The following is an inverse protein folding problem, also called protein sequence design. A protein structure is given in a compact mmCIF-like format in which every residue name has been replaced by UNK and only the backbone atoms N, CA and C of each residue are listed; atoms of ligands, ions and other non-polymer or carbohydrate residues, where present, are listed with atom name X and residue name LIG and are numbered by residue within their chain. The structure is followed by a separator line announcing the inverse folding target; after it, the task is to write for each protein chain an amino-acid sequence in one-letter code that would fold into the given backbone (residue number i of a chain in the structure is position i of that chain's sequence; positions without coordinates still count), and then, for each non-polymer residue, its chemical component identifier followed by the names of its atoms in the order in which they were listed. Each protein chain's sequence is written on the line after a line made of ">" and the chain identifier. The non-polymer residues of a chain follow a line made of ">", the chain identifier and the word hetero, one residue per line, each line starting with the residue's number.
data_IF_078611109559
#
_entry.id   IF_078611109559
#
_cell.length_a   1.000
_cell.length_b   1.000
_cell.length_c   1.000
_cell.angle_alpha   90.00
_cell.angle_beta   90.00
_cell.angle_gamma   90.00
#
_symmetry.space_group_name_H-M   'P 1'
#
loop_
_entity.id
_entity.type
_entity.pdbx_description
1 polymer ?
#
# COMPACT_ATOMS: atom_id res chain seq x y z
N UNK A 1 -19.09 -12.05 25.41
CA UNK A 1 -18.41 -11.46 24.28
C UNK A 1 -18.53 -12.48 23.23
N UNK A 2 -18.88 -12.40 22.18
CA UNK A 2 -19.49 -13.68 20.66
C UNK A 2 -17.74 -13.74 20.31
N UNK A 3 -17.32 -14.84 19.56
CA UNK A 3 -16.31 -15.27 18.61
C UNK A 3 -16.31 -14.78 17.60
N UNK A 4 -15.60 -13.72 17.16
CA UNK A 4 -15.73 -13.12 15.83
C UNK A 4 -15.08 -13.31 14.85
N UNK A 5 -15.79 -13.64 13.82
CA UNK A 5 -15.31 -14.24 12.25
C UNK A 5 -13.85 -13.90 12.00
N UNK A 6 -13.53 -15.43 11.46
CA UNK A 6 -12.48 -15.60 10.69
C UNK A 6 -11.59 -14.00 10.10
N UNK A 7 -12.73 -13.91 9.23
CA UNK A 7 -12.74 -12.67 8.21
C UNK A 7 -12.17 -11.26 9.16
N UNK A 8 -13.25 -11.11 10.10
CA UNK A 8 -13.18 -9.55 10.98
C UNK A 8 -11.90 -10.03 12.11
N UNK A 9 -11.25 -11.08 12.49
CA UNK A 9 -9.92 -10.85 12.27
C UNK A 9 -8.57 -10.25 11.66
N UNK A 10 -8.68 -10.68 10.72
CA UNK A 10 -7.90 -10.41 9.59
C UNK A 10 -8.36 -8.80 9.20
N UNK A 11 -9.59 -8.30 9.20
CA UNK A 11 -9.85 -6.86 9.04
C UNK A 11 -9.00 -6.03 10.05
N UNK A 12 -9.44 -6.37 11.59
CA UNK A 12 -8.38 -5.97 12.30
C UNK A 12 -7.17 -5.63 12.43
N UNK A 13 -6.54 -6.70 11.95
CA UNK A 13 -5.16 -7.14 11.94
C UNK A 13 -4.58 -5.79 11.05
N UNK A 14 -5.29 -6.06 9.81
CA UNK A 14 -4.77 -4.89 8.70
C UNK A 14 -5.06 -3.53 8.71
N UNK A 15 -6.31 -3.26 9.43
CA UNK A 15 -6.18 -1.94 10.32
C UNK A 15 -5.06 -1.28 10.86
N UNK A 16 -5.05 -2.41 12.18
CA UNK A 16 -3.77 -2.57 12.85
C UNK A 16 -2.28 -1.88 12.71
N UNK A 17 -1.94 -2.50 11.23
CA UNK A 17 -0.80 -2.54 10.89
C UNK A 17 -0.54 -1.16 9.93
N UNK A 18 -1.73 -1.25 9.22
CA UNK A 18 -2.13 0.07 8.44
C UNK A 18 -1.88 1.50 9.65
N UNK A 19 -2.57 1.38 10.30
CA UNK A 19 -2.10 2.62 11.86
C UNK A 19 -0.65 2.59 12.13
N UNK A 20 -0.52 1.72 12.20
CA UNK A 20 1.00 1.56 13.18
C UNK A 20 1.88 2.31 11.84
N UNK A 21 2.19 1.41 10.54
CA UNK A 21 2.64 2.01 9.73
C UNK A 21 2.85 3.83 9.61
N UNK A 22 1.31 4.26 9.72
CA UNK A 22 1.02 5.53 9.29
C UNK A 22 1.45 6.43 10.56
N UNK A 23 1.30 6.10 11.72
CA UNK A 23 2.02 6.55 13.11
C UNK A 23 3.43 6.72 13.23
N UNK A 24 4.42 5.54 12.68
CA UNK A 24 5.88 5.70 12.34
C UNK A 24 5.74 6.79 11.06
N UNK A 25 5.25 6.52 9.90
CA UNK A 25 5.67 7.78 9.06
C UNK A 25 5.48 9.03 9.42
N UNK A 26 4.35 9.35 10.08
CA UNK A 26 4.10 10.90 10.85
C UNK A 26 4.71 11.03 11.66
N UNK A 27 5.70 10.36 12.63
CA UNK A 27 6.52 10.34 13.96
C UNK A 27 7.98 10.54 12.90
N UNK A 28 8.32 10.02 12.09
CA UNK A 28 9.52 10.15 11.10
C UNK A 28 8.97 12.44 10.62
N UNK A 29 8.34 12.27 10.02
CA UNK A 29 8.00 13.51 9.00
C UNK A 29 8.35 14.21 10.59
N UNK A 30 7.45 14.48 11.26
CA UNK A 30 7.15 15.38 12.26
C UNK A 30 8.64 15.36 12.95
N UNK A 31 9.63 14.54 13.55
CA UNK A 31 10.41 14.92 14.07
C UNK A 31 11.80 15.48 13.04
N UNK A 32 11.42 14.97 12.02
CA UNK A 32 12.39 15.13 10.69
C UNK A 32 11.92 17.29 10.23
N UNK A 33 10.85 17.40 10.47
CA UNK A 33 10.42 18.72 10.18
C UNK A 33 10.93 19.63 11.27
N UNK A 34 10.49 19.07 12.74
CA UNK A 34 11.13 19.59 13.55
C UNK A 34 12.75 19.91 13.72
N UNK A 35 13.15 18.96 13.27
CA UNK A 35 14.65 19.11 13.22
C UNK A 35 14.91 20.87 11.92
N UNK A 36 14.29 20.47 10.88
CA UNK A 36 14.34 21.21 9.66
C UNK A 36 13.86 22.83 10.33
N UNK A 37 13.23 23.14 10.75
CA UNK A 37 12.27 24.03 11.49
C UNK A 37 13.12 24.80 12.37
N UNK A 38 13.22 24.11 13.47
CA UNK A 38 14.21 24.89 14.85
C UNK A 38 15.60 25.32 14.05
N UNK A 39 16.33 24.36 13.47
CA UNK A 39 17.12 24.73 12.16
C UNK A 39 17.51 26.38 11.82
N UNK A 40 16.22 26.16 10.78
CA UNK A 40 16.07 27.59 10.15
C UNK A 40 15.58 28.51 10.86
N UNK A 41 14.72 28.59 12.07
CA UNK A 41 14.53 29.55 13.70
C UNK A 41 15.84 30.26 13.57
N UNK A 42 16.52 28.95 14.19
CA UNK A 42 17.64 29.63 14.96
C UNK A 42 19.16 30.38 13.70
N UNK A 43 18.83 30.11 12.27
CA UNK A 43 19.46 30.93 11.36
C UNK A 43 18.87 32.52 10.95
N UNK A 44 17.27 32.23 11.05
CA UNK A 44 16.83 33.62 10.88
C UNK A 44 16.92 34.21 12.55
N UNK A 45 17.26 34.19 13.67
CA UNK A 45 17.08 34.45 14.45
C UNK A 45 18.71 35.17 14.52
N UNK A 46 19.27 34.68 14.21
CA UNK A 46 21.00 34.71 14.03
C UNK A 46 21.28 35.84 12.83
N UNK A 47 20.16 36.16 12.29
CA UNK A 47 20.21 37.24 11.02
C UNK A 47 21.37 36.72 9.62
N UNK A 48 21.69 35.62 10.04
CA UNK A 48 22.95 34.94 8.80
C UNK A 48 22.55 33.52 8.77
N UNK A 49 21.51 33.14 7.71
CA UNK A 49 21.41 31.35 7.58
C UNK A 49 22.70 30.69 6.80
N UNK A 50 23.68 31.72 5.95
CA UNK A 50 24.29 30.77 5.21
C UNK A 50 25.67 30.52 6.83
N UNK A 51 25.89 31.31 8.09
CA UNK A 51 26.65 30.82 8.85
C UNK A 51 25.85 29.37 9.65
N UNK A 52 24.65 29.63 9.47
CA UNK A 52 23.61 28.26 10.32
C UNK A 52 23.94 27.41 9.39
N UNK A 53 24.59 27.76 8.40
CA UNK A 53 24.68 26.07 7.60
C UNK A 53 25.82 25.51 7.08
N UNK A 54 27.00 26.50 7.56
CA UNK A 54 28.36 25.93 7.64
C UNK A 54 29.06 25.82 8.67
N UNK A 55 28.83 26.45 9.90
CA UNK A 55 29.40 27.15 10.99
C UNK A 55 29.39 26.02 12.56
N UNK A 56 27.84 25.84 12.29
CA UNK A 56 27.28 24.36 13.68
C UNK A 56 27.55 23.19 13.17
N UNK A 57 28.60 22.51 12.56
CA UNK A 57 29.51 21.52 13.01
C UNK A 57 30.19 21.24 14.49
N UNK A 58 29.81 22.15 15.41
CA UNK A 58 30.48 21.60 16.73
C UNK A 58 29.97 20.53 17.24
N UNK A 59 31.13 19.68 17.84
CA UNK A 59 31.63 18.57 18.06
C UNK A 59 30.90 17.98 18.94
N UNK A 60 30.15 17.08 18.05
CA UNK A 60 29.00 16.60 18.88
C UNK A 60 27.75 16.90 18.49
N UNK A 61 27.45 17.73 17.69
CA UNK A 61 25.74 18.06 16.90
C UNK A 61 26.01 18.23 15.52
N UNK A 62 26.46 17.57 14.75
CA UNK A 62 27.55 17.27 14.02
C UNK A 62 25.99 16.32 12.83
N UNK A 63 25.10 17.25 11.91
CA UNK A 63 24.22 16.31 11.40
C UNK A 63 22.76 16.28 11.76
N UNK A 64 22.29 17.36 12.58
CA UNK A 64 20.60 17.61 12.66
C UNK A 64 20.28 17.83 11.61
N UNK A 65 20.61 18.82 10.96
CA UNK A 65 19.70 19.16 9.22
C UNK A 65 19.91 17.75 8.37
N UNK A 66 20.71 16.98 8.12
CA UNK A 66 20.88 16.06 7.42
C UNK A 66 20.48 15.33 7.59
N UNK A 67 20.23 14.51 8.96
CA UNK A 67 19.12 13.78 9.44
C UNK A 67 18.03 14.12 9.42
N UNK A 68 17.63 15.16 9.57
CA UNK A 68 16.08 15.90 9.18
C UNK A 68 15.66 15.84 8.03
N UNK A 69 16.54 16.07 7.17
CA UNK A 69 16.59 15.84 5.68
C UNK A 69 16.17 14.69 5.54
N UNK A 70 16.85 13.29 6.23
CA UNK A 70 16.86 12.05 5.78
C UNK A 70 15.55 11.38 6.42
N UNK A 71 15.28 11.99 7.76
CA UNK A 71 14.12 11.64 8.49
C UNK A 71 12.70 12.10 7.10
N UNK A 72 12.63 12.89 7.03
CA UNK A 72 11.96 13.60 6.13
C UNK A 72 11.42 12.72 4.25
N UNK A 73 13.22 12.62 4.03
CA UNK A 73 13.39 11.70 2.50
C UNK A 73 12.54 10.04 2.77
N UNK A 74 12.85 9.64 3.95
CA UNK A 74 12.48 8.19 4.56
C UNK A 74 10.75 8.42 5.30
N UNK A 75 10.31 9.14 5.60
CA UNK A 75 9.23 9.48 6.44
C UNK A 75 8.24 9.71 5.23
N UNK A 76 8.06 10.59 4.33
CA UNK A 76 7.40 10.84 2.88
C UNK A 76 7.26 9.54 1.96
N UNK A 77 7.65 8.99 1.99
CA UNK A 77 7.52 8.12 0.59
C UNK A 77 6.66 6.59 1.36
N UNK A 78 7.28 6.77 2.66
CA UNK A 78 6.72 5.93 3.57
C UNK A 78 5.16 5.76 3.75
N UNK A 79 4.78 7.18 4.43
CA UNK A 79 3.86 7.73 4.19
C UNK A 79 2.41 7.56 2.86
N UNK A 80 3.61 7.70 1.88
CA UNK A 80 2.66 7.59 0.32
C UNK A 80 2.84 6.40 -0.09
N UNK A 81 3.78 5.29 0.24
CA UNK A 81 3.42 4.22 -0.16
C UNK A 81 3.24 2.99 1.02
N UNK A 82 2.11 3.90 2.14
CA UNK A 82 2.20 2.57 3.23
C UNK A 82 1.23 1.67 2.94
N UNK A 83 0.24 2.22 1.50
CA UNK A 83 -1.08 1.37 1.60
C UNK A 83 -0.58 0.18 0.55
N UNK A 84 0.46 0.43 -0.49
CA UNK A 84 0.92 -0.62 -1.19
C UNK A 84 2.27 -1.61 -0.47
N UNK A 85 2.74 -0.90 0.61
CA UNK A 85 3.56 -1.67 1.88
C UNK A 85 2.69 -2.36 2.63
N UNK A 86 1.73 -1.94 2.81
CA UNK A 86 0.52 -2.46 3.62
C UNK A 86 0.31 -4.05 2.53
N UNK A 87 0.21 -3.86 1.35
CA UNK A 87 -0.39 -5.09 0.54
C UNK A 87 0.62 -6.09 0.62
N UNK A 88 2.03 -5.58 0.61
CA UNK A 88 2.83 -6.80 0.61
C UNK A 88 3.64 -7.49 1.82
N UNK A 89 3.29 -6.81 3.03
CA UNK A 89 3.38 -7.52 4.40
C UNK A 89 1.94 -8.27 4.67
N UNK A 90 1.40 -7.82 4.06
CA UNK A 90 -0.42 -9.00 4.58
C UNK A 90 -0.67 -9.78 3.45
N UNK A 91 -0.21 -10.79 2.86
CA UNK A 91 -0.59 -11.56 1.92
C UNK A 91 -1.60 -12.21 2.16
N UNK A 92 -2.46 -11.22 0.73
CA UNK A 92 -3.75 -11.47 0.57
C UNK A 92 -4.39 -12.69 -0.25
N UNK A 93 -5.31 -13.53 1.22
CA UNK A 93 -6.00 -14.69 0.24
C UNK A 93 -6.54 -13.92 -1.36
N UNK A 94 -6.29 -15.26 -1.66
CA UNK A 94 -6.16 -14.76 -3.20
C UNK A 94 -8.08 -14.70 -4.08
N UNK A 95 -8.58 -14.40 -3.01
CA UNK A 95 -9.61 -14.35 -3.80
C UNK A 95 -10.41 -12.56 -3.37
N UNK A 96 -9.62 -11.96 -3.11
CA UNK A 96 -9.76 -10.73 -2.54
C UNK A 96 -8.99 -9.90 -3.61
N UNK A 97 -10.64 -8.66 -3.61
CA UNK A 97 -10.56 -7.30 -4.63
C UNK A 97 -8.48 -6.89 -4.44
N UNK A 98 -7.85 -6.84 -6.05
CA UNK A 98 -6.63 -6.39 -5.60
C UNK A 98 -6.40 -5.03 -5.54
N UNK A 99 -7.35 -4.10 -5.59
CA UNK A 99 -7.48 -2.73 -5.45
C UNK A 99 -7.52 -1.94 -3.42
N UNK A 100 -8.37 -3.00 -2.96
CA UNK A 100 -9.31 -2.31 -1.63
C UNK A 100 -8.65 -3.31 -0.71
N UNK A 101 -8.19 -4.27 -1.41
CA UNK A 101 -8.36 -6.51 -0.44
C UNK A 101 -9.09 -6.51 -0.09
N UNK A 102 -10.38 -6.09 0.00
CA UNK A 102 -11.80 -6.65 0.20
C UNK A 102 -11.65 -8.12 -0.47
N UNK A 103 -12.34 -9.20 0.89
CA UNK A 103 -12.57 -10.15 0.73
C UNK A 103 -13.91 -10.76 0.92
N UNK A 104 -14.56 -9.70 0.36
CA UNK A 104 -16.08 -10.09 0.76
C UNK A 104 -17.22 -10.54 -0.29
N UNK A 105 -18.26 -10.94 -0.50
CA UNK A 105 -19.30 -11.10 -1.93
C UNK A 105 -19.13 -9.71 -2.11
N UNK A 106 -18.55 -9.86 -3.96
CA UNK A 106 -18.48 -8.19 -4.40
C UNK A 106 -20.07 -7.95 -5.03
N UNK A 107 -20.41 -6.28 -5.20
CA UNK A 107 -21.75 -5.98 -5.47
C UNK A 107 -22.13 -7.08 -7.00
N UNK A 108 -23.64 -6.79 -7.40
CA UNK A 108 -24.66 -7.53 -8.25
C UNK A 108 -23.74 -7.27 -9.28
N UNK A 109 -22.98 -5.63 -9.60
CA UNK A 109 -22.24 -5.24 -10.44
C UNK A 109 -21.18 -5.56 -10.66
N UNK A 110 -20.77 -6.32 -10.11
CA UNK A 110 -19.22 -7.11 -10.30
C UNK A 110 -18.09 -5.59 -9.52
N UNK A 111 -18.57 -4.64 -8.65
CA UNK A 111 -17.80 -3.87 -8.34
C UNK A 111 -17.53 -3.82 -7.04
N UNK A 112 -15.88 -3.68 -6.34
CA UNK A 112 -15.40 -3.36 -4.67
C UNK A 112 -16.46 -2.26 -4.03
N UNK A 113 -17.20 -3.50 -3.05
CA UNK A 113 -18.15 -2.38 -2.71
C UNK A 113 -17.43 -0.90 -1.78
N UNK A 114 -16.12 -1.80 -1.30
CA UNK A 114 -15.30 -0.36 -0.61
C UNK A 114 -14.34 0.69 -1.68
N UNK A 115 -14.30 0.18 -2.77
CA UNK A 115 -13.18 1.15 -3.46
C UNK A 115 -13.62 1.49 -4.88
N UNK A 116 -15.21 0.54 -5.19
CA UNK A 116 -15.71 1.03 -6.19
C UNK A 116 -14.95 0.36 -7.57
N UNK A 117 -13.88 -0.35 -7.17
CA UNK A 117 -13.00 -0.79 -8.63
C UNK A 117 -13.65 -2.01 -9.30
N UNK A 118 -14.34 -2.01 -10.86
CA UNK A 118 -14.32 -2.83 -11.44
C UNK A 118 -13.86 -4.23 -11.64
N UNK A 119 -13.93 -4.94 -10.74
CA UNK A 119 -13.14 -6.29 -10.69
C UNK A 119 -13.84 -7.23 -12.11
N UNK A 120 -13.09 -6.82 -13.64
CA UNK A 120 -13.45 -7.49 -14.34
C UNK A 120 -13.96 -9.35 -14.17
N UNK A 121 -15.00 -9.42 -14.43
CA UNK A 121 -15.36 -10.42 -14.79
C UNK A 121 -14.40 -11.72 -15.13
N UNK A 122 -14.68 -12.75 -13.81
CA UNK A 122 -13.45 -13.85 -14.42
C UNK A 122 -13.73 -14.05 -15.70
N UNK A 123 -12.65 -14.59 -16.31
CA UNK A 123 -13.18 -14.42 -18.29
C UNK A 123 -13.10 -15.88 -18.19
N UNK A 124 -15.03 -16.06 -18.41
CA UNK A 124 -15.73 -17.28 -18.91
C UNK A 124 -15.69 -17.67 -20.29
N UNK A 125 -14.90 -16.88 -21.15
CA UNK A 125 -15.26 -16.64 -22.40
C UNK A 125 -14.16 -17.76 -22.94
N UNK A 126 -13.75 -18.96 -22.24
CA UNK A 126 -12.82 -19.65 -22.73
C UNK A 126 -13.16 -21.62 -22.83
N UNK A 127 -14.50 -21.81 -22.18
CA UNK A 127 -14.84 -22.79 -22.28
C UNK A 127 -16.11 -23.03 -22.93
N UNK A 128 -16.68 -22.15 -24.47
CA UNK A 128 -17.73 -22.51 -25.01
C UNK A 128 -16.54 -23.26 -26.55
N UNK A 129 -16.68 -24.53 -25.66
CA UNK A 129 -17.11 -25.74 -27.00
C UNK A 129 -16.65 -25.57 -28.67
N UNK A 130 -15.31 -25.70 -28.60
CA UNK A 130 -14.92 -26.52 -29.47
C UNK A 130 -15.34 -28.03 -29.94
N UNK A 131 -17.32 -28.15 -29.82
CA UNK A 131 -18.01 -29.39 -30.46
C UNK A 131 -16.51 -29.38 -31.76
N UNK A 132 -15.88 -30.49 -31.50
CA UNK A 132 -15.09 -30.88 -32.37
C UNK A 132 -16.14 -31.72 -33.05
N UNK A 133 -17.05 -31.93 -34.29
CA UNK A 133 -17.71 -32.61 -34.90
C UNK A 133 -16.72 -33.92 -34.90
N UNK A 134 -17.67 -35.02 -34.15
CA UNK A 134 -17.69 -36.55 -34.34
C UNK A 134 -18.20 -36.81 -35.70
N UNK A 135 -17.79 -37.22 -36.91
CA UNK A 135 -17.55 -37.45 -37.88
C UNK A 135 -18.88 -38.40 -37.63
N UNK A 136 -19.45 -39.31 -38.56
CA UNK A 136 -20.69 -40.14 -38.25
C UNK A 136 -19.63 -41.32 -39.13
N UNK A 137 -20.03 -42.61 -38.69
CA UNK A 137 -19.67 -43.36 -39.08
C UNK A 137 -20.44 -44.02 -40.38
N UNK A 138 -20.24 -45.02 -41.35
CA UNK A 138 -20.77 -45.56 -42.18
C UNK A 138 -21.12 -45.29 -43.61
N UNK A 139 -20.15 -45.85 -44.38
CA UNK A 139 -20.62 -46.07 -45.75
C UNK A 139 -19.58 -46.79 -46.40
N UNK A 140 -19.28 -48.63 -46.23
CA UNK A 140 -18.65 -49.61 -47.50
C UNK A 140 -18.84 -50.75 -46.85
N UNK A 141 -19.55 -51.43 -46.66
CA UNK A 141 -19.93 -52.90 -46.57
C UNK A 141 -20.82 -53.63 -47.58
N UNK A 142 -21.09 -53.48 -48.60
CA UNK A 142 -21.57 -54.83 -49.62
C UNK A 142 -21.43 -54.06 -50.74
N UNK A 143 -20.76 -54.98 -51.38
CA UNK A 143 -21.19 -55.60 -52.65
C UNK A 143 -19.21 -56.53 -53.28
#
# INVERSE_FOLDING_TARGET
>A
MAPTSPAERTARARARVLWTIRLVAALLIGAGLYLVVNRLFFGLLIGNLRIGWTHYQGVGEGHFFAHGLAMLAIGIPLAILSRRAARWIVAMPDAGCPACGYTGERDAAGRCPECGASLGQPRTDSLSTTKHSEPDNSSAANR
#
